data_IF_309897625538
#
_entry.id   IF_309897625538
#
_cell.length_a   1.000
_cell.length_b   1.000
_cell.length_c   1.000
_cell.angle_alpha   90.00
_cell.angle_beta   90.00
_cell.angle_gamma   90.00
#
_symmetry.space_group_name_H-M   'P 1'
#
loop_
_entity.id
_entity.type
_entity.pdbx_description
1 polymer ?
#
# COMPACT_ATOMS: atom_id res chain seq x y z
N UNK A 1 37.46 12.49 -28.80
CA UNK A 1 37.35 13.45 -27.49
C UNK A 1 36.89 12.43 -26.20
N UNK A 2 37.51 12.35 -25.00
CA UNK A 2 37.23 11.49 -24.00
C UNK A 2 35.80 11.57 -23.21
N UNK A 3 35.44 10.94 -22.67
CA UNK A 3 33.91 10.99 -21.70
C UNK A 3 34.39 11.82 -20.67
N UNK A 4 35.41 11.63 -20.29
CA UNK A 4 36.58 12.39 -19.04
C UNK A 4 36.55 13.76 -19.42
N UNK A 5 37.04 14.06 -20.64
CA UNK A 5 37.04 15.50 -20.99
C UNK A 5 35.76 16.32 -21.14
N UNK A 6 34.96 15.54 -21.30
CA UNK A 6 33.32 16.57 -21.33
C UNK A 6 32.77 16.71 -20.07
N UNK A 7 33.30 15.55 -19.01
CA UNK A 7 33.00 15.46 -17.79
C UNK A 7 33.44 17.13 -16.81
N UNK A 8 34.65 17.44 -17.37
CA UNK A 8 35.23 18.61 -16.79
C UNK A 8 34.49 19.67 -17.30
N UNK A 9 33.65 20.15 -18.02
CA UNK A 9 32.68 21.06 -18.49
C UNK A 9 31.88 20.91 -17.80
N UNK A 10 31.15 20.34 -17.41
CA UNK A 10 29.46 20.07 -16.39
C UNK A 10 30.13 21.18 -15.28
N UNK A 11 29.19 21.95 -14.91
CA UNK A 11 28.33 22.78 -13.67
C UNK A 11 28.59 21.81 -12.68
N UNK A 12 28.45 20.49 -12.19
CA UNK A 12 28.90 19.52 -11.18
C UNK A 12 29.46 18.24 -11.95
N UNK A 13 30.43 18.27 -12.08
CA UNK A 13 31.76 17.21 -12.72
C UNK A 13 31.33 15.98 -11.50
N UNK A 14 30.88 14.62 -12.51
CA UNK A 14 30.57 13.41 -11.88
C UNK A 14 31.98 12.74 -11.81
N UNK A 15 31.84 12.26 -10.61
CA UNK A 15 33.19 11.39 -9.46
C UNK A 15 32.61 9.63 -9.92
N UNK A 16 32.50 9.46 -11.14
CA UNK A 16 32.71 7.96 -11.31
C UNK A 16 33.36 8.03 -13.01
N UNK A 17 33.51 6.60 -12.68
CA UNK A 17 34.29 6.13 -14.09
C UNK A 17 33.18 6.05 -15.60
N UNK A 18 33.26 6.91 -15.99
CA UNK A 18 32.24 7.90 -17.17
C UNK A 18 32.54 6.89 -18.76
N UNK A 19 32.17 5.64 -18.52
CA UNK A 19 32.26 4.48 -19.97
C UNK A 19 30.39 5.40 -20.95
N UNK A 20 30.98 4.80 -21.88
CA UNK A 20 30.19 4.20 -22.61
C UNK A 20 28.41 3.58 -22.17
N UNK A 21 28.96 2.36 -21.54
CA UNK A 21 28.00 1.36 -20.82
C UNK A 21 27.19 1.90 -19.40
N UNK A 22 27.56 3.05 -18.77
CA UNK A 22 26.85 3.99 -17.96
C UNK A 22 25.56 4.45 -18.63
N UNK A 23 26.11 5.28 -20.12
CA UNK A 23 24.78 5.53 -20.77
C UNK A 23 23.77 4.89 -20.98
N UNK A 24 24.23 3.39 -21.80
CA UNK A 24 23.55 1.93 -21.70
C UNK A 24 22.43 2.07 -20.89
N UNK A 25 23.17 1.80 -19.36
CA UNK A 25 22.50 1.56 -18.00
C UNK A 25 20.94 2.67 -17.91
N UNK A 26 21.57 3.86 -18.13
CA UNK A 26 21.12 5.12 -18.14
C UNK A 26 19.54 4.71 -18.40
N UNK A 27 20.19 4.80 -19.80
CA UNK A 27 18.80 4.62 -21.11
C UNK A 27 17.81 3.37 -20.07
N UNK A 28 18.22 2.88 -20.59
CA UNK A 28 17.49 1.27 -19.84
C UNK A 28 17.00 1.66 -18.57
N UNK A 29 17.18 1.92 -17.35
CA UNK A 29 16.78 2.65 -16.32
C UNK A 29 15.32 3.43 -16.32
N UNK A 30 15.86 4.77 -17.34
CA UNK A 30 14.91 5.44 -17.67
C UNK A 30 13.93 4.86 -18.50
N UNK A 31 13.45 3.87 -19.34
CA UNK A 31 12.58 3.00 -20.13
C UNK A 31 12.27 1.83 -19.16
N UNK A 32 13.04 1.19 -18.34
CA UNK A 32 11.71 1.14 -17.34
C UNK A 32 11.19 1.18 -16.27
N UNK A 33 11.58 2.76 -15.50
CA UNK A 33 11.23 3.55 -14.98
C UNK A 33 9.81 3.82 -15.28
N UNK A 34 9.39 4.22 -16.99
CA UNK A 34 8.56 4.63 -17.60
C UNK A 34 7.45 3.71 -18.28
N UNK A 35 7.43 2.28 -17.70
CA UNK A 35 6.68 1.39 -18.03
C UNK A 35 7.11 0.54 -18.95
N UNK A 36 8.01 1.37 -19.92
CA UNK A 36 7.89 0.36 -21.37
C UNK A 36 7.77 -0.62 -21.00
N UNK A 37 7.21 -1.53 -22.07
CA UNK A 37 7.59 -2.85 -21.95
C UNK A 37 8.83 -3.72 -22.22
N UNK A 38 9.14 -4.37 -21.50
CA UNK A 38 10.96 -5.20 -22.39
C UNK A 38 11.36 -5.65 -23.22
N UNK A 39 10.01 -6.06 -23.83
CA UNK A 39 10.36 -6.41 -25.42
C UNK A 39 10.54 -4.96 -26.23
N UNK A 40 9.61 -4.32 -26.19
CA UNK A 40 10.03 -3.30 -27.14
C UNK A 40 10.93 -2.64 -26.44
N UNK A 41 11.78 -2.39 -25.27
CA UNK A 41 13.32 -1.79 -25.06
C UNK A 41 14.25 -2.67 -25.90
N UNK A 42 13.64 -4.33 -25.98
CA UNK A 42 14.93 -5.01 -26.52
C UNK A 42 15.04 -4.97 -27.85
N UNK A 43 13.94 -4.83 -29.04
CA UNK A 43 13.95 -4.31 -30.38
C UNK A 43 14.79 -3.58 -30.67
N UNK A 44 14.84 -2.41 -29.79
CA UNK A 44 15.16 -1.09 -29.77
C UNK A 44 16.77 -0.82 -29.37
N UNK A 45 17.02 -1.67 -28.06
CA UNK A 45 18.55 -1.84 -28.05
C UNK A 45 18.81 -3.15 -28.22
N UNK A 46 19.60 -3.23 -29.48
CA UNK A 46 19.95 -4.60 -30.15
C UNK A 46 20.31 -5.83 -29.05
N UNK A 47 19.19 -6.63 -29.63
CA UNK A 47 19.85 -8.61 -28.58
C UNK A 47 21.19 -8.43 -27.98
N UNK A 48 22.42 -8.10 -28.11
CA UNK A 48 23.52 -8.30 -27.54
C UNK A 48 23.46 -8.06 -25.88
N UNK A 49 22.87 -7.27 -25.41
CA UNK A 49 22.83 -7.26 -24.05
C UNK A 49 21.80 -7.80 -23.37
N UNK A 50 20.91 -8.68 -23.78
CA UNK A 50 19.32 -9.15 -23.03
C UNK A 50 19.69 -9.36 -21.48
N UNK A 51 20.82 -9.63 -21.16
CA UNK A 51 21.51 -10.21 -19.43
C UNK A 51 21.24 -9.18 -19.16
N UNK A 52 21.94 -7.90 -19.39
CA UNK A 52 22.23 -6.42 -18.63
C UNK A 52 20.80 -6.03 -18.47
N UNK A 53 19.76 -5.76 -19.56
CA UNK A 53 18.53 -5.27 -19.52
C UNK A 53 17.37 -6.05 -19.24
N UNK A 54 17.44 -7.02 -18.76
CA UNK A 54 16.54 -8.16 -18.04
C UNK A 54 16.89 -7.99 -16.32
N UNK A 55 18.54 -7.89 -16.32
CA UNK A 55 18.78 -7.28 -14.69
C UNK A 55 18.56 -6.31 -14.01
N UNK A 56 18.49 -5.16 -14.92
CA UNK A 56 17.96 -3.35 -15.11
C UNK A 56 16.95 -3.90 -14.47
N UNK A 57 15.67 -3.99 -15.63
CA UNK A 57 14.36 -4.23 -15.70
C UNK A 57 13.80 -4.94 -14.53
N UNK A 58 14.34 -6.00 -14.24
CA UNK A 58 13.71 -6.78 -12.82
C UNK A 58 14.23 -6.28 -12.24
N UNK A 59 15.48 -5.17 -11.35
CA UNK A 59 15.18 -4.35 -10.17
C UNK A 59 14.93 -3.15 -10.20
N UNK A 60 14.49 -2.38 -11.41
CA UNK A 60 13.32 -1.42 -11.39
C UNK A 60 11.87 -1.83 -10.71
N UNK A 61 11.08 -2.84 -12.15
CA UNK A 61 10.43 -3.68 -11.57
C UNK A 61 9.85 -4.02 -9.99
N UNK A 62 11.25 -4.60 -9.69
CA UNK A 62 10.89 -4.95 -7.81
C UNK A 62 10.52 -3.93 -6.99
N UNK A 63 11.43 -2.76 -7.52
CA UNK A 63 11.26 -1.66 -6.59
C UNK A 63 9.72 -0.73 -7.05
N UNK A 64 8.90 -0.83 -8.01
CA UNK A 64 7.90 -0.71 -8.49
C UNK A 64 6.61 -1.05 -7.33
N UNK A 65 7.22 -2.55 -7.36
CA UNK A 65 6.10 -4.01 -6.69
C UNK A 65 6.50 -3.51 -5.34
N UNK A 66 7.40 -3.44 -4.36
CA UNK A 66 7.92 -2.51 -2.87
C UNK A 66 7.04 -1.25 -2.71
N UNK A 67 7.03 -0.42 -3.85
CA UNK A 67 6.24 1.03 -3.66
C UNK A 67 4.66 0.47 -3.69
N UNK A 68 3.83 -0.05 -4.41
CA UNK A 68 2.85 -0.50 -4.82
C UNK A 68 2.45 -1.34 -3.42
N UNK A 69 2.72 -1.96 -3.18
CA UNK A 69 2.89 -3.02 -1.51
C UNK A 69 2.76 -2.22 -0.43
N UNK A 70 3.63 -1.55 -0.14
CA UNK A 70 3.56 -0.30 0.81
C UNK A 70 2.19 0.43 0.85
N UNK A 71 2.05 0.86 -0.40
CA UNK A 71 1.06 1.94 -0.79
C UNK A 71 -0.52 1.02 -0.48
N UNK A 72 -0.94 -0.09 -0.44
CA UNK A 72 -1.56 -1.13 -0.57
C UNK A 72 -1.52 -1.65 0.56
N UNK A 73 -0.57 -1.32 2.00
CA UNK A 73 -0.62 -1.86 3.37
C UNK A 73 -1.18 -0.44 4.17
N UNK A 74 -0.78 0.43 3.73
CA UNK A 74 -1.29 1.86 4.31
C UNK A 74 -3.18 1.78 4.02
N UNK A 75 -2.95 1.56 3.03
CA UNK A 75 -4.81 1.38 2.95
C UNK A 75 -5.21 0.73 3.38
N UNK A 76 -4.56 -0.44 3.63
CA UNK A 76 -5.48 -1.85 4.28
C UNK A 76 -5.34 -1.13 6.23
N UNK A 77 -4.36 -0.68 6.45
CA UNK A 77 -4.25 -0.52 7.66
C UNK A 77 -5.34 1.08 8.51
N UNK A 78 -5.48 1.67 7.36
CA UNK A 78 -6.60 2.71 7.29
C UNK A 78 -7.70 2.54 7.63
N UNK A 79 -7.98 1.15 6.59
CA UNK A 79 -9.21 0.81 6.40
C UNK A 79 -9.50 0.22 8.33
N UNK A 80 -8.67 -0.25 8.86
CA UNK A 80 -8.96 -1.34 9.97
C UNK A 80 -9.21 -0.66 10.87
N UNK A 81 -7.92 0.30 10.79
CA UNK A 81 -8.42 2.04 11.74
C UNK A 81 -10.08 2.28 11.67
N UNK A 82 -10.07 2.79 11.00
CA UNK A 82 -11.65 3.35 10.50
C UNK A 82 -12.50 2.43 10.58
N UNK A 83 -12.64 0.85 10.77
CA UNK A 83 -13.13 -0.12 10.84
C UNK A 83 -13.38 -0.82 12.50
N UNK A 84 -12.34 -0.66 12.81
CA UNK A 84 -11.93 -0.93 14.58
C UNK A 84 -12.51 0.49 15.03
N UNK A 85 -12.48 1.76 14.77
CA UNK A 85 -13.45 2.35 15.11
C UNK A 85 -14.91 2.61 15.45
N UNK A 86 -15.55 2.04 14.10
CA UNK A 86 -16.74 2.11 13.74
C UNK A 86 -17.44 0.92 14.76
N UNK A 87 -16.56 -0.39 14.42
CA UNK A 87 -17.13 -1.66 15.55
C UNK A 87 -17.30 -1.07 16.89
N UNK A 88 -16.45 -0.07 17.58
CA UNK A 88 -16.48 -0.11 18.85
C UNK A 88 -18.17 1.03 19.04
N UNK A 89 -18.45 1.93 18.39
CA UNK A 89 -19.61 2.47 18.44
C UNK A 89 -20.67 1.86 17.99
N UNK A 90 -20.69 0.59 16.98
CA UNK A 90 -21.65 -0.23 16.82
C UNK A 90 -21.70 -1.10 18.46
N UNK A 91 -20.63 -1.34 18.59
CA UNK A 91 -21.31 -2.60 19.85
C UNK A 91 -21.23 -1.94 21.23
N UNK A 92 -21.04 -0.39 21.52
CA UNK A 92 -22.06 0.60 22.36
C UNK A 92 -23.39 0.79 22.40
N UNK A 93 -23.71 1.12 20.82
CA UNK A 93 -25.11 0.98 20.37
C UNK A 93 -26.07 -0.05 21.14
N UNK A 94 -25.16 -1.11 20.37
CA UNK A 94 -25.65 -2.46 20.91
C UNK A 94 -26.11 -2.68 22.12
N UNK A 95 -25.36 -3.08 22.65
CA UNK A 95 -24.95 -2.75 24.48
C UNK A 95 -26.25 -1.79 25.12
N UNK A 96 -26.24 -0.63 24.62
CA UNK A 96 -26.86 0.29 25.24
C UNK A 96 -28.90 -0.19 25.13
N UNK A 97 -28.86 -0.77 23.69
CA UNK A 97 -30.37 -1.26 23.41
C UNK A 97 -30.39 -2.68 24.07
N UNK A 98 -29.66 -3.16 24.03
CA UNK A 98 -29.53 -5.05 25.12
C UNK A 98 -29.84 -4.36 26.69
N UNK A 99 -28.94 -3.40 27.00
CA UNK A 99 -29.19 -2.79 28.90
C UNK A 99 -30.62 -2.37 28.70
N UNK A 100 -31.25 -1.11 27.54
CA UNK A 100 -32.43 -0.92 28.04
C UNK A 100 -33.52 -1.95 27.35
N UNK A 101 -33.86 -2.64 27.17
CA UNK A 101 -34.81 -3.91 26.67
C UNK A 101 -34.38 -4.92 27.78
N UNK A 102 -33.45 -5.33 28.46
CA UNK A 102 -33.53 -5.79 29.82
C UNK A 102 -34.16 -5.88 30.85
N UNK A 103 -33.72 -4.09 31.75
CA UNK A 103 -34.28 -3.17 32.06
C UNK A 103 -35.90 -2.81 31.94
N UNK A 104 -36.19 -2.82 30.50
CA UNK A 104 -38.06 -2.96 31.08
C UNK A 104 -38.55 -4.62 30.67
N UNK A 105 -37.98 -5.55 30.36
CA UNK A 105 -38.57 -6.85 30.87
C UNK A 105 -38.34 -7.42 32.35
N UNK A 106 -37.76 -6.80 32.57
CA UNK A 106 -37.79 -7.27 34.41
C UNK A 106 -38.54 -6.40 35.08
N UNK A 107 -38.75 -5.00 34.89
CA UNK A 107 -39.65 -4.05 35.31
C UNK A 107 -41.33 -5.17 35.44
N UNK A 108 -41.47 -5.55 33.76
CA UNK A 108 -42.67 -6.00 33.48
C UNK A 108 -42.87 -7.18 34.21
N UNK A 109 -41.81 -8.01 34.47
CA UNK A 109 -42.04 -9.01 35.29
C UNK A 109 -42.05 -8.94 36.82
N UNK A 110 -41.89 -7.99 36.91
CA UNK A 110 -41.96 -7.28 38.79
C UNK A 110 -43.29 -7.21 39.23
N UNK A 111 -43.89 -6.25 37.65
CA UNK A 111 -45.19 -5.67 38.11
C UNK A 111 -45.99 -6.89 37.93
N UNK A 112 -45.41 -8.20 37.19
CA UNK A 112 -47.15 -8.80 36.70
C UNK A 112 -47.06 -9.76 38.25
N UNK A 113 -45.59 -9.92 38.81
CA UNK A 113 -45.46 -10.66 40.09
C UNK A 113 -46.18 -10.01 41.01
N UNK A 114 -46.12 -8.49 41.26
CA UNK A 114 -46.46 -7.57 42.62
C UNK A 114 -48.51 -7.72 42.06
N UNK A 115 -48.58 -7.38 41.11
CA UNK A 115 -50.01 -7.28 41.08
C UNK A 115 -50.93 -8.92 41.02
N UNK A 116 -50.17 -10.24 40.52
CA UNK A 116 -50.67 -11.89 41.32
C UNK A 116 -50.77 -11.44 42.78
N UNK A 117 -49.43 -10.84 43.54
CA UNK A 117 -49.58 -11.51 44.95
C UNK A 117 -50.88 -10.45 45.52
N UNK A 118 -51.09 -9.23 44.81
CA UNK A 118 -52.38 -8.69 45.52
C UNK A 118 -53.66 -9.23 45.59
N UNK A 119 -53.72 -10.04 43.88
CA UNK A 119 -55.06 -10.84 43.86
C UNK A 119 -55.09 -11.61 44.94
N UNK A 120 -53.93 -12.28 45.51
CA UNK A 120 -54.21 -13.72 46.19
C UNK A 120 -54.27 -13.48 48.35
N UNK A 121 -54.13 -12.35 48.75
CA UNK A 121 -54.41 -12.07 49.66
C UNK A 121 -56.13 -11.13 49.71
#
# INVERSE_FOLDING_TARGET
MTFQKANTKLAKPINQPLSSHIFRHTLLSTLAEKNIPLKAIMVRVEHKDAKTINNIYTHVSKRMEQAVLEVLNTISLNRKYIRSNLDKYITIAKTFVEIHLTFLSTLCISYFILNENQRAN
#
